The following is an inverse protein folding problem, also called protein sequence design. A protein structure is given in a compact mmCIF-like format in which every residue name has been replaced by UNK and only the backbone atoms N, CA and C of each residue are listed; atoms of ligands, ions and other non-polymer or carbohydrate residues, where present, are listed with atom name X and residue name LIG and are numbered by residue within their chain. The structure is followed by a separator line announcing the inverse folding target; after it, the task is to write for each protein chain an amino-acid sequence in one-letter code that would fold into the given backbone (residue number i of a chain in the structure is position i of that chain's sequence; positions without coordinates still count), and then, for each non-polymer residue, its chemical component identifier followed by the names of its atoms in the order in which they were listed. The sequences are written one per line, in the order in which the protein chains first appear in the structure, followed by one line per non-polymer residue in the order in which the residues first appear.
data_IF_874168377035
#
_entry.id   IF_874168377035
#
_cell.length_a   1.000
_cell.length_b   1.000
_cell.length_c   1.000
_cell.angle_alpha   90.00
_cell.angle_beta   90.00
_cell.angle_gamma   90.00
#
_symmetry.space_group_name_H-M   'P 1'
#
loop_
_entity.id
_entity.type
_entity.pdbx_description
1 polymer ?
#
# COMPACT_ATOMS: atom_id res chain seq x y z
N UNK A 1 17.73 -20.98 19.05
CA UNK A 1 17.32 -19.53 18.75
C UNK A 1 17.50 -19.03 16.70
N UNK A 2 17.07 -19.05 16.20
CA UNK A 2 16.86 -18.49 15.39
C UNK A 2 16.34 -16.76 15.07
N UNK A 3 17.02 -16.31 15.04
CA UNK A 3 16.52 -14.77 14.89
C UNK A 3 15.60 -14.52 13.96
N UNK A 4 14.30 -14.43 14.49
CA UNK A 4 13.13 -13.62 14.16
C UNK A 4 13.84 -12.21 13.69
N UNK A 5 13.99 -12.16 12.45
CA UNK A 5 14.05 -10.70 11.64
C UNK A 5 13.34 -11.10 10.90
N UNK A 6 11.81 -10.51 10.47
CA UNK A 6 11.26 -11.00 9.38
C UNK A 6 11.66 -9.97 8.34
N UNK A 7 11.97 -11.01 7.37
CA UNK A 7 12.53 -10.90 6.09
C UNK A 7 11.71 -9.65 5.25
N UNK A 8 12.42 -8.48 4.28
CA UNK A 8 11.22 -7.46 4.34
C UNK A 8 10.61 -8.17 3.66
N UNK A 9 10.20 -9.64 2.77
CA UNK A 9 9.47 -10.29 2.32
C UNK A 9 8.34 -10.68 2.99
N UNK A 10 8.12 -11.37 4.26
CA UNK A 10 7.40 -11.66 4.95
C UNK A 10 6.54 -10.56 5.58
N UNK A 11 7.05 -9.83 6.27
CA UNK A 11 6.67 -8.20 6.02
C UNK A 11 5.53 -7.75 5.16
N UNK A 12 6.21 -7.69 4.07
CA UNK A 12 5.08 -7.56 2.99
C UNK A 12 3.96 -8.12 2.26
N UNK A 13 4.05 -9.70 2.70
CA UNK A 13 3.37 -10.56 2.94
C UNK A 13 2.27 -10.51 3.90
N UNK A 14 2.65 -10.14 4.74
CA UNK A 14 1.67 -10.36 5.87
C UNK A 14 1.19 -8.56 5.93
N UNK A 15 1.56 -7.37 5.36
CA UNK A 15 0.40 -6.33 5.03
C UNK A 15 -0.27 -6.72 3.97
N UNK A 16 0.19 -7.13 2.63
CA UNK A 16 -0.55 -7.85 1.60
C UNK A 16 -2.36 -8.40 2.25
N UNK A 17 -1.60 -9.27 3.38
CA UNK A 17 -2.77 -10.52 3.74
C UNK A 17 -4.04 -9.34 4.83
N UNK A 18 -3.30 -8.39 5.35
CA UNK A 18 -4.20 -7.16 6.48
C UNK A 18 -5.06 -6.91 5.08
N UNK A 19 -4.29 -6.21 4.00
CA UNK A 19 -4.97 -5.61 3.05
C UNK A 19 -6.70 -5.70 2.36
N UNK A 20 -6.03 -7.59 2.05
CA UNK A 20 -6.79 -8.37 1.32
C UNK A 20 -8.12 -8.51 2.01
N UNK A 21 -7.83 -9.09 3.56
CA UNK A 21 -8.59 -9.41 4.47
C UNK A 21 -9.91 -8.70 5.03
N UNK A 22 -8.97 -7.48 5.49
CA UNK A 22 -9.40 -6.61 6.63
C UNK A 22 -9.44 -5.09 5.84
N UNK A 23 -8.86 -4.87 5.35
CA UNK A 23 -8.84 -3.37 4.45
C UNK A 23 -9.56 -2.00 5.69
N UNK A 24 -8.68 -2.19 6.85
CA UNK A 24 -8.83 -1.43 7.59
C UNK A 24 -8.25 -0.29 7.01
N UNK A 25 -8.22 1.20 7.81
CA UNK A 25 -7.89 2.61 7.82
C UNK A 25 -6.27 2.46 8.19
N UNK A 26 -5.88 1.65 9.25
CA UNK A 26 -4.21 0.94 9.32
C UNK A 26 -3.73 0.19 8.30
N UNK A 27 -4.51 -0.40 7.77
CA UNK A 27 -3.73 -1.33 6.32
C UNK A 27 -3.12 0.13 5.41
N UNK A 28 -4.01 0.63 5.30
CA UNK A 28 -3.59 2.09 3.94
C UNK A 28 -2.38 2.66 4.75
N UNK A 29 -2.00 3.23 5.90
CA UNK A 29 -1.01 3.63 6.53
C UNK A 29 0.09 2.78 6.32
N UNK A 30 0.01 1.61 6.77
CA UNK A 30 1.07 1.10 6.60
C UNK A 30 1.21 0.63 5.33
N UNK A 31 0.69 0.70 4.53
CA UNK A 31 0.96 0.80 2.51
C UNK A 31 1.64 1.89 2.62
N UNK A 32 1.06 3.12 2.96
CA UNK A 32 1.35 4.83 2.27
C UNK A 32 3.08 4.68 2.95
N UNK A 33 3.00 4.15 4.12
CA UNK A 33 4.45 4.65 4.99
C UNK A 33 5.52 3.69 4.33
N UNK A 34 5.19 2.55 3.25
CA UNK A 34 5.89 1.25 2.81
C UNK A 34 6.65 2.17 1.38
N UNK A 35 5.56 2.60 0.64
CA UNK A 35 5.81 3.22 -0.34
C UNK A 35 6.30 4.79 -0.38
N UNK A 36 5.85 5.58 0.31
CA UNK A 36 5.78 7.07 0.41
C UNK A 36 6.69 7.24 1.37
N UNK A 37 7.31 5.99 2.19
CA UNK A 37 8.54 6.27 2.94
C UNK A 37 10.02 6.12 2.09
N UNK A 38 9.78 5.67 0.60
CA UNK A 38 10.50 5.50 -0.50
C UNK A 38 11.29 3.90 0.03
N UNK A 39 11.16 3.50 1.21
CA UNK A 39 11.56 1.70 1.24
C UNK A 39 11.05 0.80 0.07
N UNK A 40 10.17 1.15 -0.60
CA UNK A 40 9.64 -0.11 -1.26
C UNK A 40 8.98 0.82 -2.41
N UNK A 41 9.67 1.43 -3.20
CA UNK A 41 8.41 2.00 -4.40
C UNK A 41 7.97 1.06 -5.01
N UNK A 42 6.23 1.58 -5.03
CA UNK A 42 5.29 0.41 -5.97
C UNK A 42 6.12 -0.55 -6.51
N UNK A 43 6.49 -0.21 -7.60
CA UNK A 43 6.98 -1.45 -8.51
C UNK A 43 7.59 -2.22 -8.02
N UNK A 44 8.99 -2.23 -7.27
CA UNK A 44 9.39 -3.12 -5.86
C UNK A 44 8.19 -4.10 -5.33
N UNK A 45 7.69 -3.14 -4.32
CA UNK A 45 6.60 -3.60 -3.79
C UNK A 45 5.79 -5.17 -4.82
N UNK A 46 5.49 -4.42 -6.24
CA UNK A 46 4.69 -5.55 -6.59
C UNK A 46 5.66 -6.67 -7.12
N UNK A 47 6.68 -6.08 -7.54
CA UNK A 47 7.94 -7.21 -7.73
C UNK A 47 8.21 -8.54 -6.76
N UNK A 48 8.40 -7.70 -5.52
CA UNK A 48 8.09 -8.75 -3.99
C UNK A 48 7.16 -9.49 -4.37
N UNK A 49 6.07 -9.20 -3.97
CA UNK A 49 5.08 -9.88 -4.23
C UNK A 49 4.72 -10.78 -4.96
N UNK A 50 5.11 -10.41 -6.32
CA UNK A 50 5.33 -11.25 -7.09
C UNK A 50 6.12 -12.71 -7.48
N UNK A 51 7.12 -12.49 -5.89
CA UNK A 51 8.40 -13.53 -6.03
C UNK A 51 7.88 -14.31 -4.86
N UNK A 52 6.96 -13.85 -3.68
CA UNK A 52 6.74 -14.31 -2.65
C UNK A 52 5.53 -15.50 -3.05
N UNK A 53 4.48 -14.48 -4.05
CA UNK A 53 3.38 -15.71 -4.48
C UNK A 53 3.18 -15.78 -5.91
N UNK A 54 2.95 -16.19 -6.80
CA UNK A 54 2.62 -16.65 -7.56
C UNK A 54 1.32 -16.55 -8.33
N UNK A 55 0.29 -16.22 -7.35
CA UNK A 55 -0.74 -16.12 -7.97
C UNK A 55 -1.13 -14.63 -7.76
N UNK A 56 -0.12 -13.50 -6.96
CA UNK A 56 -0.25 -12.22 -7.08
C UNK A 56 -0.82 -11.36 -8.49
N UNK A 57 -1.61 -10.44 -8.30
CA UNK A 57 -2.06 -9.98 -9.91
C UNK A 57 -2.24 -8.31 -9.35
N UNK A 58 -1.09 -7.75 -10.17
CA UNK A 58 -1.00 -5.96 -9.84
C UNK A 58 -2.37 -5.71 -9.82
N UNK A 59 -3.15 -5.74 -10.84
CA UNK A 59 -4.68 -5.18 -11.59
C UNK A 59 -5.70 -5.64 -10.37
N UNK A 60 -5.36 -6.85 -9.37
CA UNK A 60 -6.15 -7.19 -8.06
C UNK A 60 -5.92 -6.38 -6.89
N UNK A 61 -4.84 -5.98 -6.91
CA UNK A 61 -3.84 -5.17 -6.07
C UNK A 61 -4.55 -4.02 -5.88
N UNK A 62 -4.11 -3.20 -7.11
CA UNK A 62 -4.71 -2.20 -7.66
C UNK A 62 -6.58 -1.88 -7.12
N UNK A 63 -7.50 -3.08 -7.31
CA UNK A 63 -8.45 -3.17 -6.76
C UNK A 63 -8.60 -2.35 -5.67
N UNK A 64 -7.88 -3.64 -5.05
CA UNK A 64 -8.29 -3.62 -3.35
C UNK A 64 -7.55 -2.11 -3.11
N UNK A 65 -6.77 -1.65 -3.23
CA UNK A 65 -6.55 -0.15 -2.80
C UNK A 65 -8.39 0.56 -2.84
N UNK A 66 -8.48 0.30 -3.77
CA UNK A 66 -9.90 1.40 -4.13
C UNK A 66 -10.86 1.21 -2.90
N UNK A 67 -10.80 -0.26 -1.94
CA UNK A 67 -11.14 0.38 -0.54
C UNK A 67 -10.90 1.79 0.00
N UNK A 68 -9.85 2.14 0.07
CA UNK A 68 -9.35 3.76 1.05
C UNK A 68 -10.43 4.59 0.14
N UNK A 69 -11.48 4.30 -1.03
CA UNK A 69 -12.86 5.03 -0.75
C UNK A 69 -13.68 5.36 0.01
N UNK A 70 -13.58 3.97 1.18
CA UNK A 70 -14.66 3.97 1.85
C UNK A 70 -14.28 4.70 3.39
N UNK A 71 -12.67 5.30 3.49
CA UNK A 71 -12.82 6.10 4.67
C UNK A 71 -12.77 7.82 4.26
N UNK A 72 -13.30 8.82 5.27
CA UNK A 72 -13.02 10.12 5.53
C UNK A 72 -11.45 10.13 5.63
N UNK A 73 -11.27 11.10 5.67
CA UNK A 73 -10.27 12.04 6.54
C UNK A 73 -9.89 11.66 8.50
N UNK A 74 -11.34 12.12 8.25
CA UNK A 74 -11.92 11.48 10.29
C UNK A 74 -11.54 10.51 10.81
N UNK A 75 -11.56 9.36 9.87
CA UNK A 75 -11.06 7.86 9.73
C UNK A 75 -9.73 7.60 10.75
N UNK A 76 -9.03 8.88 9.78
CA UNK A 76 -7.70 8.27 10.54
C UNK A 76 -6.54 9.52 11.56
N UNK A 77 -7.90 9.90 12.15
CA UNK A 77 -7.27 10.71 13.26
C UNK A 77 -7.33 10.04 14.50
N UNK A 78 -7.90 8.83 14.78
CA UNK A 78 -7.41 7.41 15.84
C UNK A 78 -6.16 7.51 15.51
N UNK A 79 -5.18 7.28 14.97
CA UNK A 79 -4.17 6.66 14.55
C UNK A 79 -3.37 8.14 14.86
N UNK A 80 -3.83 9.23 15.07
CA UNK A 80 -2.97 10.49 15.46
C UNK A 80 -2.48 11.04 14.03
N UNK A 81 -3.34 10.77 12.98
CA UNK A 81 -3.23 11.39 11.25
C UNK A 81 -3.69 12.74 11.14
N UNK A 82 -3.53 13.70 11.10
CA UNK A 82 -3.90 14.72 10.64
C UNK A 82 -5.20 15.13 9.54
N UNK A 83 -6.04 15.87 9.52
CA UNK A 83 -6.91 15.70 8.21
C UNK A 83 -6.17 15.87 7.13
N UNK A 84 -4.96 16.53 6.92
CA UNK A 84 -4.34 17.02 5.76
C UNK A 84 -3.50 16.36 5.49
N UNK A 85 -2.61 15.34 6.57
CA UNK A 85 -2.18 13.87 5.97
C UNK A 85 -2.55 12.87 5.82
N UNK A 86 -3.87 12.84 6.40
CA UNK A 86 -5.07 11.73 5.39
C UNK A 86 -5.55 11.86 4.04
N UNK A 87 -5.89 13.49 3.76
CA UNK A 87 -5.85 13.82 2.42
C UNK A 87 -4.90 13.44 1.60
N UNK A 88 -3.68 13.59 2.06
CA UNK A 88 -2.85 13.26 1.08
C UNK A 88 -2.28 11.86 1.08
N UNK A 89 -2.57 11.12 2.05
CA UNK A 89 -2.75 9.52 1.65
C UNK A 89 -3.76 8.66 1.04
N UNK A 90 -4.93 9.38 1.33
CA UNK A 90 -5.54 8.92 0.27
C UNK A 90 -5.83 9.73 -1.47
N UNK A 91 -5.13 10.94 -1.51
CA UNK A 91 -4.49 10.93 -2.92
C UNK A 91 -3.60 9.61 -3.51
N UNK A 92 -2.63 9.73 -2.32
CA UNK A 92 -1.45 8.94 -3.13
C UNK A 92 -2.16 7.50 -3.26
N UNK A 93 -2.84 6.59 -2.22
CA UNK A 93 -3.47 5.35 -2.24
C UNK A 93 -4.22 5.67 -4.08
N UNK A 94 -4.81 6.48 -4.12
CA UNK A 94 -5.79 6.51 -5.28
C UNK A 94 -5.06 6.90 -6.51
N UNK A 95 -3.62 7.32 -6.97
CA UNK A 95 -2.90 7.39 -7.69
C UNK A 95 -2.17 6.36 -7.89
N UNK A 96 -1.77 5.39 -6.82
CA UNK A 96 -1.02 3.71 -6.93
C UNK A 96 -2.10 2.89 -7.80
N UNK A 97 -3.46 3.04 -7.07
CA UNK A 97 -4.73 1.91 -8.13
C UNK A 97 -4.35 2.58 -9.05
N UNK A 98 -4.80 3.90 -9.74
CA UNK A 98 -4.41 4.24 -11.24
C UNK A 98 -3.32 3.63 -12.22
N UNK A 99 -2.13 3.80 -11.55
CA UNK A 99 -1.07 2.75 -12.30
C UNK A 99 -1.34 1.56 -12.08
N UNK A 100 -1.51 1.03 -11.08
CA UNK A 100 -2.12 -0.49 -11.20
C UNK A 100 -3.08 -0.84 -12.16
N UNK A 101 -3.62 0.00 -12.18
CA UNK A 101 -5.34 -0.82 -13.12
C UNK A 101 -5.04 -0.14 -14.45
N UNK A 102 -4.29 0.23 -14.94
CA UNK A 102 -3.88 0.95 -16.28
C UNK A 102 -3.00 0.19 -17.20
N UNK A 103 -1.67 -0.12 -16.13
CA UNK A 103 -0.39 -0.61 -16.35
C UNK A 103 0.35 0.26 -17.03
N UNK A 104 -0.20 1.57 -16.79
CA UNK A 104 0.92 3.06 -16.82
C UNK A 104 1.54 3.46 -15.66
N UNK A 105 3.11 2.86 -15.13
CA UNK A 105 3.33 3.66 -14.53
C UNK A 105 3.53 5.31 -14.81
N UNK A 106 2.97 6.00 -14.02
CA UNK A 106 2.82 7.76 -14.35
C UNK A 106 4.38 8.06 -14.09
N UNK A 107 4.42 8.67 -14.66
CA UNK A 107 5.85 9.41 -15.10
C UNK A 107 6.34 9.68 -13.24
N UNK A 108 7.26 9.25 -12.69
CA UNK A 108 7.82 9.67 -11.97
C UNK A 108 8.27 10.92 -11.47
N UNK A 109 7.31 11.91 -10.70
CA UNK A 109 7.36 12.93 -10.55
C UNK A 109 8.61 13.48 -9.41
N UNK A 110 9.50 13.88 -10.45
CA UNK A 110 11.14 13.82 -10.01
C UNK A 110 10.60 16.16 -9.55
N UNK A 111 10.81 16.06 -7.88
CA UNK A 111 11.73 17.19 -7.07
C UNK A 111 12.36 16.24 -6.47
#
# INVERSE_FOLDING_TARGET
MGSIGLSPDDVMAGKMDALYNRAAARDFLDIDAAIGGGHYPLERLCQLAETVDAGFDRVMFGRMLRYVERFDPEDFAEYGVDALEAEALLARVAAWRRELETGESGPLAGH
#
